data_IF_058172835207
#
_entry.id   IF_058172835207
#
_cell.length_a   1.000
_cell.length_b   1.000
_cell.length_c   1.000
_cell.angle_alpha   90.00
_cell.angle_beta   90.00
_cell.angle_gamma   90.00
#
_symmetry.space_group_name_H-M   'P 1'
#
loop_
_entity.id
_entity.type
_entity.pdbx_description
1 polymer ?
#
# COMPACT_ATOMS: atom_id res chain seq x y z
N UNK A 1 -48.53 -40.79 32.00
CA UNK A 1 -48.31 -39.45 32.14
C UNK A 1 -46.98 -38.98 31.66
N UNK A 2 -47.21 -38.28 30.45
CA UNK A 2 -46.94 -37.66 29.36
C UNK A 2 -46.05 -36.43 29.91
N UNK A 3 -44.62 -36.15 29.99
CA UNK A 3 -43.71 -35.36 30.18
C UNK A 3 -43.52 -34.59 28.66
N UNK A 4 -43.65 -33.72 28.20
CA UNK A 4 -43.27 -33.46 27.05
C UNK A 4 -41.90 -32.19 28.01
N UNK A 5 -40.78 -32.36 27.41
CA UNK A 5 -39.78 -31.23 27.34
C UNK A 5 -39.78 -30.25 26.47
N UNK A 6 -39.78 -29.39 26.69
CA UNK A 6 -39.59 -28.07 26.06
C UNK A 6 -38.21 -27.18 26.50
N UNK A 7 -37.73 -27.71 24.84
CA UNK A 7 -36.16 -27.39 24.82
C UNK A 7 -36.59 -25.86 24.29
N UNK A 8 -35.87 -24.75 24.87
CA UNK A 8 -36.22 -23.52 24.46
C UNK A 8 -34.72 -23.25 24.04
N UNK A 9 -34.48 -23.25 22.32
CA UNK A 9 -33.19 -22.95 21.91
C UNK A 9 -33.40 -21.69 21.73
N UNK A 10 -32.40 -21.15 22.66
CA UNK A 10 -31.84 -19.51 23.05
C UNK A 10 -30.94 -19.25 21.32
N UNK A 11 -31.52 -18.67 20.48
CA UNK A 11 -30.93 -18.03 19.07
C UNK A 11 -30.59 -16.74 19.72
N UNK A 12 -29.13 -16.77 19.99
CA UNK A 12 -27.81 -16.12 20.18
C UNK A 12 -27.70 -15.01 18.93
N UNK A 13 -28.36 -14.12 18.62
CA UNK A 13 -28.10 -13.08 17.47
C UNK A 13 -27.27 -12.66 18.19
N UNK A 14 -25.84 -13.01 17.76
CA UNK A 14 -24.66 -11.80 18.04
C UNK A 14 -25.03 -10.60 17.16
N UNK A 15 -25.07 -9.61 17.24
CA UNK A 15 -25.69 -8.06 16.80
C UNK A 15 -23.80 -8.20 16.05
N UNK A 16 -23.46 -8.10 14.97
CA UNK A 16 -22.48 -8.08 14.59
C UNK A 16 -22.39 -6.51 15.05
N UNK A 17 -21.48 -5.38 15.71
CA UNK A 17 -21.18 -4.27 15.43
C UNK A 17 -20.97 -3.22 14.47
N UNK A 18 -21.74 -3.11 13.76
CA UNK A 18 -20.83 -2.17 12.63
C UNK A 18 -19.67 -1.59 12.98
N UNK A 19 -19.10 -1.88 12.46
CA UNK A 19 -17.81 -1.27 12.42
C UNK A 19 -17.58 0.67 12.69
N UNK A 20 -16.72 1.05 13.86
CA UNK A 20 -16.57 2.09 14.18
C UNK A 20 -15.74 2.71 13.05
N UNK A 21 -16.40 3.69 12.01
CA UNK A 21 -15.65 4.03 10.97
C UNK A 21 -15.64 5.97 11.50
N UNK A 22 -14.15 6.26 11.22
CA UNK A 22 -14.39 7.62 11.21
C UNK A 22 -15.00 8.65 10.69
N UNK A 23 -15.92 9.81 11.25
CA UNK A 23 -15.76 10.77 9.97
C UNK A 23 -15.08 10.98 9.11
N UNK A 24 -15.88 11.18 7.72
CA UNK A 24 -15.04 11.49 6.30
C UNK A 24 -13.96 12.91 6.70
N UNK A 25 -14.23 13.59 7.29
CA UNK A 25 -13.82 15.48 7.52
C UNK A 25 -12.46 14.70 8.13
N UNK A 26 -11.89 13.74 8.78
CA UNK A 26 -10.97 12.93 9.26
C UNK A 26 -10.22 12.37 8.64
N UNK A 27 -11.08 11.21 7.66
CA UNK A 27 -10.19 10.60 7.31
C UNK A 27 -9.97 10.32 5.99
N UNK A 28 -10.24 11.80 5.11
CA UNK A 28 -10.10 12.54 3.69
C UNK A 28 -9.99 13.92 4.13
N UNK A 29 -8.69 14.32 3.47
CA UNK A 29 -8.05 15.58 3.30
C UNK A 29 -7.21 15.97 2.62
N UNK A 30 -7.91 17.22 2.12
CA UNK A 30 -7.75 17.93 0.27
C UNK A 30 -8.70 17.63 -0.92
N UNK A 31 -9.68 17.64 -0.13
CA UNK A 31 -11.25 17.38 -1.40
C UNK A 31 -10.62 18.07 -2.11
N UNK A 32 -10.62 19.10 -2.30
CA UNK A 32 -10.31 20.09 -3.86
C UNK A 32 -9.45 19.99 -4.33
N UNK A 33 -7.91 19.18 -4.22
CA UNK A 33 -7.16 18.49 -4.81
C UNK A 33 -7.30 17.20 -5.67
N UNK A 34 -8.30 16.18 -4.85
CA UNK A 34 -9.02 15.21 -5.49
C UNK A 34 -9.67 15.27 -6.62
N UNK A 35 -10.82 16.91 -6.45
CA UNK A 35 -11.64 16.81 -7.45
C UNK A 35 -10.61 17.34 -8.71
N UNK A 36 -9.26 18.44 -8.50
CA UNK A 36 -8.29 18.74 -9.79
C UNK A 36 -8.05 17.40 -9.87
N UNK A 37 -7.60 16.78 -9.56
CA UNK A 37 -6.93 15.41 -10.05
C UNK A 37 -8.16 14.26 -10.75
N UNK A 38 -9.22 14.17 -10.38
CA UNK A 38 -10.45 13.76 -11.42
C UNK A 38 -10.87 14.50 -12.26
N UNK A 39 -10.81 15.92 -12.49
CA UNK A 39 -11.25 16.87 -12.89
C UNK A 39 -10.26 16.69 -14.79
N UNK A 40 -8.86 16.30 -14.01
CA UNK A 40 -7.77 16.14 -14.70
C UNK A 40 -7.86 14.92 -15.49
N UNK A 41 -8.29 13.44 -14.83
CA UNK A 41 -8.22 12.30 -15.44
C UNK A 41 -9.51 12.54 -16.31
N UNK A 42 -10.66 13.08 -16.18
CA UNK A 42 -11.89 13.11 -17.13
C UNK A 42 -11.25 13.71 -18.34
N UNK A 43 -10.90 15.17 -18.60
CA UNK A 43 -10.04 16.19 -19.41
C UNK A 43 -9.08 15.22 -20.20
N UNK A 44 -8.12 14.52 -19.69
CA UNK A 44 -7.48 13.31 -20.37
C UNK A 44 -7.49 12.55 -20.99
N UNK A 45 -8.92 12.04 -20.51
CA UNK A 45 -9.84 10.63 -20.45
C UNK A 45 -8.36 9.33 -20.53
N UNK A 46 -8.18 9.55 -18.84
CA UNK A 46 -7.27 8.33 -18.64
C UNK A 46 -7.73 7.25 -18.33
N UNK A 47 -9.20 7.09 -18.46
CA UNK A 47 -9.87 5.82 -17.89
C UNK A 47 -9.70 4.88 -19.12
N UNK A 48 -9.25 5.29 -20.89
CA UNK A 48 -8.85 4.57 -21.93
C UNK A 48 -7.53 4.07 -21.85
N UNK A 49 -6.70 4.32 -20.81
CA UNK A 49 -5.19 4.17 -20.65
C UNK A 49 -5.37 3.07 -19.71
N UNK A 50 -4.27 1.85 -19.86
CA UNK A 50 -4.00 1.05 -19.20
C UNK A 50 -3.79 1.23 -17.71
N UNK A 51 -3.99 0.18 -17.11
CA UNK A 51 -4.11 0.71 -15.52
C UNK A 51 -2.61 0.83 -14.86
N UNK A 52 -1.69 0.34 -15.26
CA UNK A 52 0.12 0.72 -14.96
C UNK A 52 -0.39 2.37 -15.37
N UNK A 53 -0.85 2.51 -16.47
CA UNK A 53 -0.39 3.91 -17.17
C UNK A 53 -1.12 5.07 -16.59
N UNK A 54 -2.39 4.49 -16.19
CA UNK A 54 -3.51 5.45 -15.06
C UNK A 54 -2.55 5.55 -13.54
N UNK A 55 -2.00 4.54 -13.01
CA UNK A 55 -1.31 4.47 -11.77
C UNK A 55 0.17 5.60 -12.37
N UNK A 56 0.43 5.85 -13.26
CA UNK A 56 1.81 6.63 -13.50
C UNK A 56 1.34 8.16 -13.46
N UNK A 57 0.21 8.40 -14.62
CA UNK A 57 -0.49 9.86 -14.03
C UNK A 57 -0.97 10.01 -12.89
N UNK A 58 -1.89 9.64 -12.29
CA UNK A 58 -1.89 9.79 -11.24
C UNK A 58 -0.86 10.39 -10.22
N UNK A 59 -0.02 9.46 -10.07
CA UNK A 59 1.48 10.19 -9.57
C UNK A 59 2.12 10.82 -10.15
N UNK A 60 2.47 11.13 -11.24
CA UNK A 60 2.83 12.56 -11.89
C UNK A 60 2.21 13.67 -11.35
N UNK A 61 0.61 13.63 -11.61
CA UNK A 61 0.04 14.88 -11.17
C UNK A 61 0.09 15.19 -9.77
N UNK A 62 0.56 14.38 -8.90
CA UNK A 62 0.73 14.12 -7.41
C UNK A 62 2.32 14.86 -7.10
N UNK A 63 2.97 15.12 -7.82
CA UNK A 63 4.43 15.80 -7.75
C UNK A 63 4.64 17.01 -7.22
N UNK A 64 5.23 17.40 -6.62
CA UNK A 64 5.88 18.23 -5.44
C UNK A 64 4.89 18.27 -3.95
N UNK A 65 3.82 17.06 -4.20
CA UNK A 65 3.15 17.19 -2.68
C UNK A 65 4.20 17.06 -1.87
N UNK A 66 3.98 17.31 -0.72
CA UNK A 66 4.71 17.49 0.92
C UNK A 66 4.69 16.38 1.24
N UNK A 67 6.35 15.86 1.42
CA UNK A 67 6.76 14.83 2.26
C UNK A 67 6.03 14.55 4.11
N UNK A 68 4.89 13.57 4.48
CA UNK A 68 4.42 13.80 5.90
C UNK A 68 4.28 12.25 6.06
N UNK A 69 5.42 11.88 7.06
CA UNK A 69 5.60 10.77 7.34
C UNK A 69 4.32 10.01 8.26
N UNK A 70 4.06 9.03 8.79
CA UNK A 70 2.77 8.13 9.72
C UNK A 70 1.63 8.50 9.07
N UNK A 71 0.90 8.92 8.04
CA UNK A 71 -0.35 8.93 7.41
C UNK A 71 -0.93 8.63 7.52
N UNK A 72 -0.63 6.56 7.72
CA UNK A 72 -1.58 5.54 7.83
C UNK A 72 -2.29 5.66 8.70
N UNK A 73 -1.98 6.53 10.33
CA UNK A 73 -2.18 6.11 11.64
C UNK A 73 -2.49 7.47 12.01
N UNK A 74 -4.35 7.21 12.28
CA UNK A 74 -4.90 9.27 11.80
C UNK A 74 -5.86 9.24 13.47
N UNK A 75 -5.86 8.04 13.67
CA UNK A 75 -6.58 7.96 15.46
C UNK A 75 -5.38 6.97 16.30
N UNK A 76 -5.77 6.73 17.37
CA UNK A 76 -5.23 5.80 18.07
C UNK A 76 -6.16 5.03 18.63
N UNK A 77 -7.25 4.80 18.69
CA UNK A 77 -8.27 3.61 18.83
C UNK A 77 -9.32 3.51 17.35
N UNK A 78 -9.36 3.90 16.80
CA UNK A 78 -10.05 3.54 15.28
C UNK A 78 -9.13 3.74 14.50
N UNK A 79 -9.59 2.04 13.69
CA UNK A 79 -8.87 2.22 12.33
C UNK A 79 -9.35 1.98 11.68
N UNK A 80 -9.21 3.22 10.23
CA UNK A 80 -10.10 3.56 9.18
C UNK A 80 -9.73 3.85 8.21
N UNK A 81 -10.18 3.24 6.23
CA UNK A 81 -9.77 3.43 5.19
C UNK A 81 -9.40 5.33 5.16
N UNK A 82 -8.22 5.77 5.17
CA UNK A 82 -7.72 7.37 5.32
C UNK A 82 -6.64 7.61 3.64
N UNK A 83 -7.06 8.85 3.58
CA UNK A 83 -6.80 9.87 2.13
C UNK A 83 -5.76 10.85 2.43
N UNK A 84 -4.67 11.35 2.32
CA UNK A 84 -4.29 13.08 2.90
C UNK A 84 -3.53 12.97 1.55
N UNK A 85 -4.11 14.12 0.54
CA UNK A 85 -3.50 15.01 -0.36
C UNK A 85 -2.52 16.01 -0.16
N UNK A 86 -2.82 16.84 1.46
CA UNK A 86 -2.23 17.63 1.72
C UNK A 86 -0.62 17.27 2.24
N UNK A 87 -0.10 15.59 2.59
CA UNK A 87 1.12 15.25 2.54
C UNK A 87 1.06 14.01 2.57
N UNK A 88 2.05 13.10 2.20
CA UNK A 88 1.84 11.76 1.78
C UNK A 88 3.47 11.47 2.13
N UNK A 89 3.20 9.80 2.33
CA UNK A 89 4.73 9.15 2.67
C UNK A 89 4.57 8.12 1.35
N UNK A 90 5.43 7.30 1.27
CA UNK A 90 5.52 6.61 0.75
C UNK A 90 4.99 5.50 0.00
N UNK A 91 3.99 4.85 1.20
CA UNK A 91 2.84 4.23 1.08
C UNK A 91 1.91 4.78 0.75
N UNK A 92 0.94 5.65 1.34
CA UNK A 92 0.16 6.56 0.94
C UNK A 92 0.24 6.86 -0.49
N UNK A 93 1.17 7.61 -1.23
CA UNK A 93 1.56 8.02 -2.56
C UNK A 93 1.35 6.74 -3.20
N UNK A 94 2.00 5.41 -3.21
CA UNK A 94 1.56 4.21 -4.18
C UNK A 94 0.49 3.69 -4.20
N UNK A 95 -0.38 3.81 -2.78
CA UNK A 95 -1.66 3.49 -2.68
C UNK A 95 -3.12 4.14 -3.16
N UNK A 96 -2.33 5.67 -2.87
CA UNK A 96 -3.47 6.52 -3.42
C UNK A 96 -3.39 7.01 -5.23
N UNK A 97 -2.18 6.80 -5.70
CA UNK A 97 -2.33 6.21 -6.61
C UNK A 97 -3.17 5.08 -7.70
N UNK A 98 -2.72 4.34 -7.09
CA UNK A 98 -3.50 3.48 -7.35
C UNK A 98 -5.25 3.05 -7.04
N UNK A 99 -5.22 3.80 -5.83
CA UNK A 99 -6.95 4.14 -5.79
C UNK A 99 -7.58 4.62 -6.77
N UNK A 100 -6.80 6.03 -7.01
CA UNK A 100 -7.76 6.63 -7.97
C UNK A 100 -7.69 6.16 -9.26
N UNK A 101 -6.80 5.73 -9.68
CA UNK A 101 -6.82 4.64 -11.04
C UNK A 101 -7.37 3.83 -10.97
N UNK A 102 -7.84 2.65 -10.13
CA UNK A 102 -9.25 1.94 -9.98
C UNK A 102 -10.02 2.82 -9.83
N UNK A 103 -10.46 3.48 -9.25
CA UNK A 103 -11.78 4.09 -8.79
C UNK A 103 -12.05 4.72 -9.92
N UNK A 104 -11.26 5.67 -10.88
CA UNK A 104 -11.63 6.15 -12.51
C UNK A 104 -11.97 4.79 -13.29
N UNK A 105 -11.23 3.93 -13.45
CA UNK A 105 -11.77 2.55 -14.00
C UNK A 105 -13.35 2.35 -14.26
N UNK A 106 -14.09 2.50 -13.25
CA UNK A 106 -15.53 2.60 -13.10
C UNK A 106 -16.20 3.59 -13.43
N UNK A 107 -16.81 3.39 -14.62
CA UNK A 107 -17.79 4.88 -14.67
C UNK A 107 -19.11 5.29 -14.18
N UNK A 108 -18.85 6.70 -13.69
CA UNK A 108 -19.57 7.37 -12.54
C UNK A 108 -19.92 8.73 -13.51
N UNK A 109 -21.07 9.00 -13.19
CA UNK A 109 -21.49 10.86 -13.53
C UNK A 109 -20.89 11.85 -12.15
N UNK A 110 -20.07 11.08 -11.29
CA UNK A 110 -19.73 11.89 -10.32
C UNK A 110 -18.55 11.07 -9.45
N UNK A 111 -17.64 11.21 -9.08
CA UNK A 111 -16.93 10.46 -7.82
C UNK A 111 -16.31 11.51 -6.98
N UNK A 112 -16.67 10.65 -5.98
CA UNK A 112 -17.15 10.85 -4.08
C UNK A 112 -15.23 10.89 -3.62
N UNK A 113 -15.32 11.23 -2.64
CA UNK A 113 -14.21 10.98 -1.57
C UNK A 113 -14.43 9.69 -1.20
N UNK A 114 -15.57 8.80 -1.04
CA UNK A 114 -15.96 8.15 -0.47
C UNK A 114 -15.89 6.90 -1.90
N UNK A 115 -15.79 6.92 -2.27
CA UNK A 115 -15.53 6.25 -3.83
C UNK A 115 -13.84 6.29 -3.77
N UNK A 116 -12.86 6.92 -3.50
CA UNK A 116 -11.22 6.78 -3.46
C UNK A 116 -11.10 5.80 -2.18
N UNK A 117 -11.71 6.39 -0.89
CA UNK A 117 -11.89 5.60 0.54
C UNK A 117 -11.99 4.07 -0.05
N UNK A 118 -12.98 3.87 -0.62
CA UNK A 118 -13.51 2.47 -0.82
C UNK A 118 -12.47 1.84 -1.89
N UNK A 119 -11.96 2.22 -2.82
CA UNK A 119 -10.48 1.70 -3.70
C UNK A 119 -9.09 1.54 -2.30
N UNK A 120 -9.02 2.45 -1.79
CA UNK A 120 -8.21 2.37 -0.65
C UNK A 120 -8.20 1.06 0.41
N UNK A 121 -9.45 0.60 0.96
CA UNK A 121 -10.01 -0.05 1.51
C UNK A 121 -9.82 -1.25 0.97
N UNK A 122 -9.95 -1.68 -0.29
CA UNK A 122 -9.90 -2.80 -0.92
C UNK A 122 -8.38 -3.07 -0.93
N UNK A 123 -7.94 -2.42 -1.03
CA UNK A 123 -6.16 -3.07 -0.89
C UNK A 123 -5.06 -2.25 0.06
N UNK A 124 -5.61 -1.91 0.90
CA UNK A 124 -5.04 -1.78 2.39
C UNK A 124 -5.21 -2.73 3.11
N UNK A 125 -6.27 -3.37 3.59
CA UNK A 125 -6.99 -4.17 4.58
C UNK A 125 -6.82 -5.73 4.22
N UNK A 126 -6.08 -6.28 4.69
CA UNK A 126 -6.26 -7.95 4.63
C UNK A 126 -8.14 -8.44 4.29
N UNK A 127 -8.19 -9.10 2.65
CA UNK A 127 -9.44 -9.54 2.66
C UNK A 127 -10.48 -8.52 1.88
N UNK A 128 -9.88 -7.05 1.61
CA UNK A 128 -10.10 -5.75 1.26
C UNK A 128 -11.48 -5.07 2.06
N UNK A 129 -11.26 -5.26 3.36
CA UNK A 129 -12.24 -5.20 4.29
C UNK A 129 -11.60 -4.42 5.50
N UNK A 130 -12.07 -3.32 5.91
CA UNK A 130 -11.75 -2.45 7.48
C UNK A 130 -12.41 -2.63 8.46
N UNK A 131 -12.81 -3.51 9.15
CA UNK A 131 -13.89 -3.67 10.57
C UNK A 131 -13.64 -2.78 11.40
N UNK A 132 -12.26 -1.66 11.36
CA UNK A 132 -11.87 -0.89 12.25
C UNK A 132 -10.79 -1.45 13.48
N UNK A 133 -10.42 -2.49 13.10
CA UNK A 133 -9.51 -3.02 13.98
C UNK A 133 -7.99 -2.50 13.33
N UNK A 134 -6.79 -2.61 14.13
CA UNK A 134 -5.71 -2.09 13.27
C UNK A 134 -5.25 -3.37 12.84
N UNK A 135 -5.48 -4.63 13.38
CA UNK A 135 -4.37 -5.76 12.56
C UNK A 135 -5.34 -5.93 11.83
N UNK A 136 -6.41 -5.54 11.15
CA UNK A 136 -6.53 -5.74 9.73
C UNK A 136 -6.08 -4.95 8.66
N UNK A 137 -5.55 -3.93 8.92
CA UNK A 137 -4.22 -3.38 7.86
C UNK A 137 -3.16 -3.77 7.39
N UNK A 138 -2.76 -4.43 6.33
CA UNK A 138 -1.84 -4.96 6.02
C UNK A 138 -0.63 -3.92 6.66
N UNK A 139 0.59 -4.15 7.16
CA UNK A 139 1.59 -3.24 7.93
C UNK A 139 2.64 -3.56 7.05
N UNK A 140 3.17 -4.67 6.26
CA UNK A 140 4.28 -5.00 5.71
C UNK A 140 4.12 -5.04 4.34
N UNK A 141 5.22 -4.56 3.22
CA UNK A 141 4.90 -4.34 1.77
C UNK A 141 5.15 -6.05 1.39
N UNK A 142 5.84 -6.44 1.70
CA UNK A 142 5.79 -8.02 1.29
C UNK A 142 4.43 -8.88 1.11
N UNK A 143 3.36 -8.54 2.27
CA UNK A 143 2.39 -9.11 2.42
C UNK A 143 1.53 -8.49 1.94
N UNK A 144 1.58 -6.65 1.52
CA UNK A 144 0.74 -6.58 0.54
C UNK A 144 1.05 -6.82 -0.73
N UNK A 145 2.06 -7.24 -1.16
CA UNK A 145 2.14 -7.77 -2.40
C UNK A 145 1.88 -8.85 -3.06
N UNK A 146 2.01 -9.58 -1.70
CA UNK A 146 1.44 -11.32 -1.84
C UNK A 146 -0.17 -11.53 -1.18
N UNK A 147 -0.59 -10.70 -0.88
CA UNK A 147 -2.21 -10.12 -0.43
C UNK A 147 -3.24 -9.89 -1.71
N UNK A 148 -2.48 -8.71 -2.19
CA UNK A 148 -3.10 -8.29 -3.53
C UNK A 148 -2.85 -9.08 -4.74
N UNK A 149 -1.91 -9.61 -4.73
CA UNK A 149 -1.70 -10.43 -5.74
C UNK A 149 -2.35 -11.65 -5.66
N UNK A 150 -2.86 -12.06 -4.66
CA UNK A 150 -3.60 -13.06 -4.54
C UNK A 150 -5.38 -13.02 -5.11
N UNK A 151 -5.85 -11.84 -4.57
CA UNK A 151 -7.08 -11.01 -4.95
C UNK A 151 -6.83 -10.72 -5.90
N UNK A 152 -6.02 -10.44 -7.18
CA UNK A 152 -5.90 -10.27 -8.20
C UNK A 152 -6.35 -8.79 -8.53
N UNK A 153 -5.72 -7.56 -7.47
CA UNK A 153 -5.47 -6.50 -7.70
C UNK A 153 -4.16 -6.38 -8.32
N UNK A 154 -3.20 -6.81 -8.07
CA UNK A 154 -2.22 -6.72 -8.74
C UNK A 154 -1.18 -8.18 -9.51
N UNK A 155 -0.28 -7.88 -10.51
CA UNK A 155 0.02 -9.10 -10.67
C UNK A 155 1.64 -8.93 -9.92
N UNK A 156 2.48 -9.99 -9.14
CA UNK A 156 3.30 -10.30 -8.86
C UNK A 156 4.63 -10.67 -9.89
N UNK A 157 5.23 -9.66 -10.19
CA UNK A 157 5.69 -9.93 -11.57
C UNK A 157 7.77 -10.00 -11.00
N UNK A 158 7.86 -9.84 -9.29
CA UNK A 158 9.49 -9.75 -9.85
C UNK A 158 10.21 -10.77 -10.59
N UNK A 159 9.60 -12.42 -10.42
CA UNK A 159 10.62 -13.51 -11.23
C UNK A 159 10.46 -13.43 -12.46
N UNK A 160 9.52 -12.57 -13.21
CA UNK A 160 9.11 -12.61 -14.32
C UNK A 160 10.33 -11.60 -15.28
N UNK A 161 10.62 -11.12 -14.84
CA UNK A 161 11.55 -9.57 -15.32
C UNK A 161 13.28 -9.30 -14.68
N UNK A 162 13.61 -10.69 -13.87
CA UNK A 162 14.42 -10.66 -13.66
C UNK A 162 15.14 -12.30 -12.81
N UNK A 163 16.38 -12.35 -12.65
CA UNK A 163 16.63 -13.30 -11.62
C UNK A 163 16.37 -12.59 -9.96
N UNK A 164 16.36 -13.84 -9.35
CA UNK A 164 15.98 -13.76 -8.11
C UNK A 164 16.97 -14.13 -7.01
N UNK A 165 16.75 -13.60 -5.71
CA UNK A 165 17.15 -14.00 -4.80
C UNK A 165 15.69 -14.31 -3.66
N UNK A 166 15.57 -15.49 -3.28
CA UNK A 166 14.52 -15.91 -1.72
C UNK A 166 15.35 -15.35 -0.65
N UNK A 167 14.31 -14.29 0.00
CA UNK A 167 14.62 -14.69 1.33
C UNK A 167 13.18 -15.33 2.41
N UNK A 168 13.87 -16.46 3.14
CA UNK A 168 12.75 -17.10 3.44
C UNK A 168 13.52 -17.21 5.35
N UNK A 169 12.82 -17.35 6.10
CA UNK A 169 13.50 -17.50 7.44
C UNK A 169 13.95 -16.34 8.74
N UNK A 170 14.02 -15.22 7.57
CA UNK A 170 14.62 -13.44 8.12
C UNK A 170 13.45 -13.08 8.80
N UNK A 171 13.61 -12.17 10.01
CA UNK A 171 12.87 -11.68 11.14
C UNK A 171 12.46 -10.39 10.15
N UNK A 172 10.91 -10.27 9.90
CA UNK A 172 10.34 -9.11 9.78
C UNK A 172 9.54 -8.24 10.57
N UNK A 173 9.96 -7.59 12.05
CA UNK A 173 9.08 -7.63 12.56
C UNK A 173 9.60 -6.60 13.84
N UNK A 174 9.83 -5.73 13.13
CA UNK A 174 10.08 -4.36 13.26
C UNK A 174 8.93 -3.50 14.06
N UNK A 175 7.99 -3.94 13.86
CA UNK A 175 6.37 -2.96 14.79
C UNK A 175 6.33 -3.40 16.35
N UNK A 176 6.44 -4.89 16.26
CA UNK A 176 6.13 -5.53 17.33
C UNK A 176 7.37 -5.27 18.08
N UNK A 177 8.95 -5.33 17.54
CA UNK A 177 9.66 -4.94 18.77
C UNK A 177 9.69 -3.64 19.03
N UNK A 178 9.31 -2.76 18.08
CA UNK A 178 9.06 -1.03 18.51
C UNK A 178 8.06 -0.69 18.56
N UNK A 179 6.75 -1.12 19.47
CA UNK A 179 5.88 -0.60 19.36
C UNK A 179 5.43 0.91 19.96
N UNK A 180 6.24 0.81 20.61
CA UNK A 180 6.27 2.72 21.24
C UNK A 180 6.71 3.94 19.67
N UNK A 181 7.14 3.61 18.63
CA UNK A 181 7.25 4.25 17.36
C UNK A 181 5.79 4.42 16.64
N UNK A 182 4.82 3.48 16.69
CA UNK A 182 3.19 3.42 16.09
C UNK A 182 2.48 4.22 17.18
N UNK A 183 2.07 5.03 16.55
CA UNK A 183 1.53 6.03 17.46
C UNK A 183 -0.10 4.92 17.78
N UNK A 184 -0.62 4.07 17.08
CA UNK A 184 -2.11 2.95 17.48
C UNK A 184 -1.98 2.00 18.58
N UNK A 185 -0.38 1.35 18.32
CA UNK A 185 0.75 0.29 18.91
C UNK A 185 0.48 0.76 20.69
N UNK A 186 1.92 2.00 20.82
CA UNK A 186 1.69 2.68 21.89
C UNK A 186 0.61 2.76 22.49
N UNK A 187 -0.62 3.38 22.01
CA UNK A 187 -2.22 3.84 22.46
C UNK A 187 -2.68 2.71 22.73
N UNK A 188 -2.54 1.22 22.28
CA UNK A 188 -3.29 -0.18 22.19
C UNK A 188 -1.98 -1.27 22.33
N UNK A 189 -1.42 -1.36 23.74
CA UNK A 189 0.00 -2.13 23.86
C UNK A 189 -0.38 -3.55 23.70
N UNK A 190 -1.74 -4.10 24.01
CA UNK A 190 -2.58 -5.27 24.18
C UNK A 190 -2.02 -5.91 22.58
N UNK A 191 -2.29 -5.45 21.60
CA UNK A 191 -2.59 -5.65 20.74
C UNK A 191 -0.94 -6.58 19.63
N UNK A 192 -0.27 -5.93 20.65
CA UNK A 192 1.20 -5.75 20.17
C UNK A 192 1.70 -7.91 19.88
N UNK A 193 1.34 -8.53 21.21
CA UNK A 193 1.13 -9.91 21.04
C UNK A 193 0.17 -10.66 19.45
N UNK A 194 -0.39 -10.44 19.04
CA UNK A 194 -1.65 -10.84 18.24
C UNK A 194 -0.63 -10.12 16.81
N UNK A 195 0.45 -8.89 16.93
CA UNK A 195 0.74 -8.62 15.76
C UNK A 195 1.94 -8.89 15.60
N UNK A 196 2.63 -9.79 16.75
CA UNK A 196 3.89 -10.27 16.57
C UNK A 196 3.03 -11.90 15.93
N UNK A 197 2.52 -12.54 16.44
CA UNK A 197 2.05 -13.52 15.87
C UNK A 197 1.60 -13.60 14.24
N UNK A 198 1.47 -12.15 13.61
CA UNK A 198 1.03 -11.95 12.13
C UNK A 198 3.20 -12.30 11.34
N UNK A 199 3.62 -11.42 12.26
CA UNK A 199 5.00 -11.05 12.05
C UNK A 199 5.79 -12.56 11.81
N UNK A 200 5.35 -13.18 12.61
CA UNK A 200 5.78 -14.55 12.78
C UNK A 200 5.42 -15.40 11.57
N UNK A 201 4.26 -15.18 11.23
CA UNK A 201 3.78 -16.08 10.21
C UNK A 201 4.06 -15.14 8.91
N UNK A 202 4.57 -14.21 8.68
CA UNK A 202 5.23 -13.49 7.69
C UNK A 202 6.90 -14.23 7.26
N UNK A 203 7.39 -13.76 8.45
CA UNK A 203 8.64 -14.50 8.48
C UNK A 203 8.87 -15.76 7.64
N UNK A 204 7.82 -16.85 7.35
CA UNK A 204 7.96 -18.48 6.63
C UNK A 204 7.73 -18.21 5.55
N UNK A 205 6.84 -16.70 4.82
CA UNK A 205 6.27 -17.26 3.63
C UNK A 205 7.41 -16.64 2.90
N UNK A 206 8.06 -17.17 1.70
CA UNK A 206 8.90 -17.00 0.76
C UNK A 206 8.76 -15.41 0.34
N UNK A 207 9.64 -14.89 0.14
CA UNK A 207 9.62 -13.22 -0.41
C UNK A 207 10.65 -13.56 -1.34
N UNK A 208 10.53 -13.32 -2.75
CA UNK A 208 11.46 -13.11 -3.77
C UNK A 208 11.70 -11.44 -4.10
N UNK A 209 13.46 -11.42 -4.12
CA UNK A 209 13.86 -9.53 -5.31
C UNK A 209 14.57 -10.14 -6.14
N UNK A 210 14.84 -8.96 -7.07
CA UNK A 210 15.66 -9.02 -7.94
C UNK A 210 16.89 -8.28 -7.01
N UNK A 211 18.07 -8.53 -6.73
CA UNK A 211 19.06 -8.22 -6.43
C UNK A 211 19.37 -7.04 -7.50
N UNK A 212 20.49 -5.96 -6.06
CA UNK A 212 20.29 -4.95 -7.22
C UNK A 212 21.37 -4.61 -7.76
N UNK A 213 22.42 -5.55 -8.31
CA UNK A 213 23.67 -5.97 -9.62
C UNK A 213 22.54 -6.54 -10.20
N UNK A 214 21.45 -6.72 -9.94
CA UNK A 214 21.09 -6.77 -11.84
C UNK A 214 19.54 -6.16 -11.87
N UNK A 215 19.34 -5.36 -11.39
CA UNK A 215 18.11 -3.92 -11.82
C UNK A 215 18.63 -3.50 -13.00
N UNK A 216 19.72 -2.72 -13.19
CA UNK A 216 19.97 -2.00 -14.41
C UNK A 216 19.57 -3.23 -15.77
N UNK A 217 20.11 -4.43 -15.44
CA UNK A 217 19.45 -5.09 -16.91
C UNK A 217 18.04 -5.69 -16.87
N UNK A 218 17.22 -5.51 -15.74
CA UNK A 218 15.75 -5.59 -15.70
C UNK A 218 14.84 -4.15 -16.11
N UNK A 219 14.98 -3.00 -15.71
CA UNK A 219 14.77 -1.70 -16.06
C UNK A 219 13.85 -1.55 -17.08
N UNK A 220 14.49 -2.35 -18.13
CA UNK A 220 13.72 -2.05 -19.99
C UNK A 220 12.54 -3.19 -19.78
N UNK A 221 12.18 -3.98 -18.63
CA UNK A 221 11.09 -5.18 -18.32
C UNK A 221 9.85 -4.19 -17.56
N UNK A 222 10.17 -3.45 -17.01
CA UNK A 222 9.36 -2.71 -16.16
C UNK A 222 8.47 -1.63 -16.87
N UNK A 223 7.65 -1.13 -16.24
CA UNK A 223 6.20 -0.34 -17.47
C UNK A 223 6.19 0.42 -16.24
N UNK A 224 5.18 1.71 -17.06
CA UNK A 224 4.80 2.63 -15.98
C UNK A 224 3.98 2.43 -15.26
N UNK A 225 4.36 2.65 -14.01
CA UNK A 225 3.02 2.16 -12.68
C UNK A 225 3.21 0.80 -12.06
N UNK A 226 4.25 0.74 -13.11
CA UNK A 226 4.75 -0.68 -11.63
C UNK A 226 4.46 -0.07 -10.34
N UNK A 227 4.96 -0.46 -9.11
CA UNK A 227 4.71 -0.53 -7.80
C UNK A 227 5.91 -1.86 -7.56
N UNK A 228 7.39 -0.71 -6.88
CA UNK A 228 8.27 -0.73 -6.69
C UNK A 228 8.41 -1.01 -5.63
N UNK A 229 8.84 -2.09 -4.66
CA UNK A 229 9.01 -2.51 -3.16
C UNK A 229 10.56 -2.11 -3.46
N UNK A 230 11.56 -1.37 -2.06
CA UNK A 230 12.87 -1.38 -2.26
C UNK A 230 13.23 -2.42 -0.69
N UNK A 231 13.82 -3.47 -1.55
CA UNK A 231 14.29 -4.56 -0.19
C UNK A 231 15.66 -3.79 0.15
N UNK A 232 15.65 -4.70 1.62
CA UNK A 232 17.11 -3.71 2.39
C UNK A 232 17.47 -5.05 2.96
N UNK A 233 19.09 -4.54 3.81
CA UNK A 233 19.83 -6.06 4.66
C UNK A 233 19.91 -5.28 5.81
N UNK A 234 18.69 -4.32 6.17
CA UNK A 234 18.33 -3.90 7.36
C UNK A 234 17.52 -5.35 7.89
N UNK A 235 18.14 -5.47 9.67
CA UNK A 235 17.55 -6.38 10.26
C UNK A 235 16.02 -5.96 10.62
N UNK A 236 15.20 -7.40 10.57
CA UNK A 236 13.66 -6.96 11.35
C UNK A 236 12.56 -6.54 10.39
N UNK A 237 13.03 -6.35 8.97
CA UNK A 237 12.86 -4.91 7.47
C UNK A 237 12.67 -5.73 6.28
N UNK A 238 11.98 -6.07 5.48
CA UNK A 238 12.19 -7.00 4.33
C UNK A 238 12.23 -5.51 3.11
N UNK A 239 11.10 -4.67 3.46
CA UNK A 239 11.48 -3.36 2.49
C UNK A 239 11.35 -2.47 3.15
N UNK A 240 12.37 -1.25 3.06
CA UNK A 240 12.01 -0.09 3.85
C UNK A 240 11.27 1.02 2.90
N UNK A 241 11.14 1.11 1.74
CA UNK A 241 10.95 2.27 0.98
C UNK A 241 9.48 1.80 0.11
N UNK A 242 9.19 2.53 -1.15
CA UNK A 242 7.96 2.02 -1.90
C UNK A 242 8.02 3.20 -3.13
N UNK A 243 7.76 3.00 -4.52
CA UNK A 243 7.10 3.89 -5.08
C UNK A 243 7.00 3.14 -6.42
N UNK A 244 6.76 4.19 -7.71
CA UNK A 244 6.57 3.91 -8.68
C UNK A 244 7.47 4.18 -9.84
N UNK A 245 7.64 3.12 -10.80
CA UNK A 245 8.28 2.50 -12.15
C UNK A 245 7.47 4.14 -12.79
N UNK A 246 8.37 4.84 -13.45
CA UNK A 246 8.35 5.56 -14.79
C UNK A 246 9.28 5.64 -15.78
N UNK A 247 8.96 4.86 -16.92
CA UNK A 247 10.00 4.98 -18.87
C UNK A 247 10.10 6.25 -18.13
N UNK A 248 11.14 7.13 -18.66
CA UNK A 248 11.65 8.44 -19.56
C UNK A 248 12.01 8.64 -20.81
N UNK A 249 12.22 9.79 -21.22
CA UNK A 249 12.64 10.00 -22.51
C UNK A 249 14.07 9.49 -22.67
N UNK A 250 14.95 9.66 -21.57
CA UNK A 250 16.35 8.88 -21.45
C UNK A 250 16.54 7.49 -21.87
N UNK A 251 15.38 7.04 -21.79
CA UNK A 251 14.97 5.46 -22.15
C UNK A 251 15.70 4.92 -21.15
N UNK A 252 15.75 5.28 -20.13
CA UNK A 252 15.78 4.84 -18.28
C UNK A 252 14.28 4.73 -17.78
N UNK A 253 14.65 3.97 -16.80
CA UNK A 253 13.08 3.33 -15.59
C UNK A 253 13.36 4.25 -14.58
N UNK A 254 13.17 5.47 -14.43
CA UNK A 254 13.15 6.29 -13.41
C UNK A 254 12.49 6.29 -11.57
N UNK A 255 12.41 6.04 -10.80
CA UNK A 255 12.13 6.15 -9.61
C UNK A 255 11.01 7.17 -8.86
N UNK A 256 9.99 7.08 -9.23
CA UNK A 256 8.70 8.11 -8.70
C UNK A 256 8.10 7.88 -7.18
N UNK A 257 8.29 8.63 -6.40
CA UNK A 257 8.23 8.51 -5.11
C UNK A 257 7.97 9.17 -4.21
N UNK A 258 7.53 9.72 -2.98
CA UNK A 258 7.40 10.56 -2.04
C UNK A 258 8.48 10.24 -1.18
N UNK A 259 9.89 11.36 -1.22
CA UNK A 259 10.92 11.18 -0.67
C UNK A 259 11.03 12.12 0.46
N UNK A 260 11.44 11.28 1.76
CA UNK A 260 11.44 11.72 3.12
C UNK A 260 13.03 12.93 2.91
N UNK A 261 13.96 12.49 1.90
CA UNK A 261 15.04 13.49 1.89
C UNK A 261 14.50 14.50 1.28
N UNK A 262 14.05 14.49 -0.14
CA UNK A 262 13.05 16.03 -0.88
C UNK A 262 12.42 16.34 0.10
N UNK A 263 12.01 15.80 0.80
CA UNK A 263 10.55 16.58 1.52
C UNK A 263 9.60 16.38 1.18
N UNK A 264 9.05 15.79 -0.73
CA UNK A 264 8.01 15.96 -1.73
C UNK A 264 8.00 14.76 -2.01
N UNK A 265 6.97 14.30 -3.16
CA UNK A 265 6.65 13.45 -4.06
C UNK A 265 7.74 14.00 -5.43
N UNK A 266 8.22 13.26 -6.25
CA UNK A 266 9.48 13.49 -7.18
C UNK A 266 9.32 12.10 -8.04
N UNK A 267 9.74 12.71 -9.35
CA UNK A 267 10.64 11.93 -9.70
C UNK A 267 12.48 11.79 -9.49
N UNK A 268 13.19 10.72 -8.75
CA UNK A 268 14.12 10.34 -8.23
C UNK A 268 15.13 10.01 -9.89
N UNK A 269 16.15 9.67 -9.72
CA UNK A 269 17.17 8.87 -10.81
C UNK A 269 16.77 7.78 -11.21
N UNK A 270 17.31 7.22 -12.51
CA UNK A 270 17.08 5.50 -12.44
C UNK A 270 16.75 4.27 -11.45
N UNK A 271 15.93 3.44 -11.23
CA UNK A 271 15.93 2.44 -10.05
C UNK A 271 17.10 1.91 -9.72
N UNK A 272 17.96 1.68 -10.67
CA UNK A 272 19.64 1.12 -10.69
C UNK A 272 20.42 2.68 -10.02
N UNK A 273 19.74 3.17 -10.41
CA UNK A 273 21.50 4.71 -9.60
C UNK A 273 20.39 4.95 -8.29
N UNK A 274 19.40 5.07 -7.77
CA UNK A 274 18.69 5.44 -6.95
C UNK A 274 18.96 4.01 -5.83
N UNK A 275 18.88 2.97 -6.05
CA UNK A 275 19.75 1.92 -5.09
C UNK A 275 20.84 1.71 -5.11
N UNK A 276 21.79 2.14 -6.01
CA UNK A 276 23.10 2.44 -5.93
C UNK A 276 23.68 3.30 -4.90
N UNK A 277 23.09 4.39 -4.78
CA UNK A 277 23.50 5.15 -3.62
C UNK A 277 22.90 5.43 -2.50
N UNK A 278 22.54 3.69 -1.96
CA UNK A 278 22.48 3.74 -0.39
C UNK A 278 22.71 2.21 -0.69
N UNK A 279 23.29 1.89 0.79
CA UNK A 279 24.49 0.76 0.76
C UNK A 279 23.58 -0.57 1.51
N UNK A 280 22.12 0.02 2.25
CA UNK A 280 21.32 -0.24 2.68
C UNK A 280 20.48 -1.43 1.88
N UNK A 281 20.33 -0.80 0.87
CA UNK A 281 19.68 -1.22 -0.31
C UNK A 281 19.62 -2.55 -0.81
N UNK A 282 19.01 -3.67 -0.68
CA UNK A 282 19.53 -4.81 -1.46
C UNK A 282 18.94 -5.37 -2.85
N UNK A 283 17.55 -4.58 -3.39
CA UNK A 283 16.89 -4.84 -4.65
C UNK A 283 15.92 -4.54 -4.83
N UNK A 284 15.12 -4.84 -5.51
CA UNK A 284 13.67 -4.60 -5.35
C UNK A 284 12.74 -5.81 -5.70
N UNK A 285 11.59 -5.57 -5.26
CA UNK A 285 9.96 -6.64 -5.54
C UNK A 285 9.36 -5.53 -6.32
N UNK A 286 8.45 -6.05 -7.22
CA UNK A 286 8.02 -5.40 -8.55
C UNK A 286 6.42 -6.34 -8.13
N UNK A 287 5.58 -5.41 -8.24
CA UNK A 287 3.82 -5.42 -8.48
C UNK A 287 3.39 -5.04 -10.19
N UNK A 288 3.02 -5.53 -10.49
CA UNK A 288 1.92 -4.72 -11.82
C UNK A 288 0.51 -4.71 -11.55
N UNK A 289 -0.21 -3.49 -11.44
CA UNK A 289 -1.09 -3.35 -11.72
C UNK A 289 -2.47 -3.93 -12.59
N UNK A 290 -3.21 -4.21 -12.43
CA UNK A 290 -4.22 -4.85 -12.97
C UNK A 290 -5.67 -4.14 -13.15
#
# INVERSE_FOLDING_TARGET
MNRRHWLHTLLATSLASAAEHLPQKRSFLGVDRFQRLVALAIAGNWRAQPMGQRVALFGQAMLGTKYVGWTLEIDDHIESPSVNFLGLDCWTYFETALGLARMIAKPKAAYTPSDLLREIEITRYRGGVCHGNYLDRIHYLDEWFTDNAARGHVRYITSKIGPIVRLQGRANDEMSLNPKLYRYLKANPALVPALSQIEQRLERVPFDYIPKAQVAACEPRLQNGDIIGIVTHRDHVFCSHVGLALQMQDGRCHFMHASLTAKKVLIDKPIHDYLASIKAHAGIVVARPV
#
